data_IF_214195782557
#
_entry.id   IF_214195782557
#
_cell.length_a   1.000
_cell.length_b   1.000
_cell.length_c   1.000
_cell.angle_alpha   90.00
_cell.angle_beta   90.00
_cell.angle_gamma   90.00
#
_symmetry.space_group_name_H-M   'P 1'
#
loop_
_entity.id
_entity.type
_entity.pdbx_description
1 polymer ?
#
# COMPACT_ATOMS: atom_id res chain seq x y z
N UNK A 1 -9.00 23.73 -11.07
CA UNK A 1 -8.95 22.64 -10.19
C UNK A 1 -7.62 22.88 -9.01
N UNK A 2 -7.48 22.50 -7.75
CA UNK A 2 -6.69 22.49 -7.22
C UNK A 2 -5.73 21.50 -7.13
N UNK A 3 -4.76 21.24 -7.97
CA UNK A 3 -3.96 20.56 -8.19
C UNK A 3 -2.99 19.41 -7.18
N UNK A 4 -2.95 20.68 -6.13
CA UNK A 4 -2.44 20.33 -4.62
C UNK A 4 -2.99 19.68 -3.91
N UNK A 5 -4.44 19.95 -3.37
CA UNK A 5 -4.96 19.47 -2.81
C UNK A 5 -5.40 17.91 -3.40
N UNK A 6 -5.38 17.94 -4.74
CA UNK A 6 -5.28 17.01 -4.96
C UNK A 6 -4.23 16.18 -4.85
N UNK A 7 -3.24 16.26 -5.70
CA UNK A 7 -1.54 15.61 -5.07
C UNK A 7 -1.97 15.29 -3.06
N UNK A 8 -1.98 15.80 -2.37
CA UNK A 8 -1.88 15.78 -1.02
C UNK A 8 -3.39 14.70 -0.89
N UNK A 9 -4.42 14.20 -1.41
CA UNK A 9 -5.39 13.20 -1.21
C UNK A 9 -4.98 12.29 -1.78
N UNK A 10 -4.07 12.08 -2.99
CA UNK A 10 -3.10 10.76 -3.54
C UNK A 10 -2.23 10.26 -2.45
N UNK A 11 -1.02 11.42 -1.83
CA UNK A 11 -0.71 10.72 -0.86
C UNK A 11 -1.31 10.10 0.55
N UNK A 12 -2.29 11.17 1.25
CA UNK A 12 -2.64 10.18 2.18
C UNK A 12 -3.41 9.07 1.75
N UNK A 13 -3.87 8.23 0.78
CA UNK A 13 -4.57 7.98 0.05
C UNK A 13 -3.42 6.32 0.26
N UNK A 14 -2.28 6.67 -0.75
CA UNK A 14 -0.92 5.93 -1.09
C UNK A 14 -0.41 5.34 1.00
N UNK A 15 -0.71 6.39 1.74
CA UNK A 15 -0.24 5.95 3.31
C UNK A 15 -1.21 5.28 4.09
N UNK A 16 -2.54 5.58 3.57
CA UNK A 16 -4.20 4.69 3.95
C UNK A 16 -3.76 3.08 3.68
N UNK A 17 -3.48 2.76 2.14
CA UNK A 17 -2.97 1.55 1.39
C UNK A 17 -2.04 1.20 2.23
N UNK A 18 -0.68 1.34 2.22
CA UNK A 18 0.24 1.02 2.81
C UNK A 18 0.31 1.05 4.25
N UNK A 19 -0.62 1.52 5.39
CA UNK A 19 -0.71 1.06 6.51
C UNK A 19 -1.75 -0.17 7.07
N UNK A 20 -2.73 -0.05 6.22
CA UNK A 20 -3.81 -1.69 5.94
C UNK A 20 -2.73 -2.86 5.29
N UNK A 21 -2.20 -2.46 4.80
CA UNK A 21 -1.96 -3.68 3.87
C UNK A 21 -0.46 -4.40 4.35
N UNK A 22 0.12 -3.63 5.13
CA UNK A 22 1.47 -4.08 5.94
C UNK A 22 0.55 -4.97 6.90
N UNK A 23 -0.22 -4.81 7.74
CA UNK A 23 -0.82 -6.38 8.67
C UNK A 23 -0.54 -7.24 8.07
N UNK A 24 -0.56 -7.60 6.92
CA UNK A 24 -0.76 -8.53 6.19
C UNK A 24 0.43 -9.08 5.33
N UNK A 25 1.33 -8.85 5.73
CA UNK A 25 2.96 -9.01 5.31
C UNK A 25 2.98 -10.60 6.45
N UNK A 26 3.02 -10.65 7.62
CA UNK A 26 3.13 -11.81 8.21
C UNK A 26 2.51 -12.86 7.55
N UNK A 27 1.23 -12.71 6.98
CA UNK A 27 0.45 -13.62 6.43
C UNK A 27 0.72 -15.02 5.02
N UNK A 28 0.89 -15.88 5.51
CA UNK A 28 1.51 -16.91 3.88
C UNK A 28 -0.25 -16.89 3.65
N UNK A 29 0.24 -16.65 2.15
CA UNK A 29 -0.74 -16.75 0.99
C UNK A 29 -0.37 -17.46 0.21
N UNK A 30 -1.09 -19.28 -0.38
CA UNK A 30 -0.55 -19.80 -1.03
C UNK A 30 0.98 -20.85 -0.54
N UNK A 31 1.53 -20.98 -1.35
CA UNK A 31 2.89 -21.36 -1.02
C UNK A 31 4.11 -20.69 -0.54
N UNK A 32 4.38 -19.25 -0.98
CA UNK A 32 5.14 -18.02 -0.73
C UNK A 32 5.01 -17.45 0.33
N UNK A 33 5.75 -16.93 1.45
CA UNK A 33 5.50 -16.54 2.57
C UNK A 33 5.86 -14.81 2.82
N UNK A 34 6.24 -14.59 1.08
CA UNK A 34 6.84 -13.46 0.62
C UNK A 34 5.76 -12.53 0.06
N UNK A 35 4.92 -13.14 -0.81
CA UNK A 35 3.77 -11.94 -1.74
C UNK A 35 3.07 -11.29 -1.31
N UNK A 36 2.85 -11.16 0.01
CA UNK A 36 2.04 -10.09 0.79
C UNK A 36 3.31 -8.42 0.91
N UNK A 37 4.47 -8.96 1.29
CA UNK A 37 5.74 -8.18 0.87
C UNK A 37 6.05 -7.41 -0.27
N UNK A 38 5.36 -8.61 -1.74
CA UNK A 38 6.10 -8.06 -2.84
C UNK A 38 4.80 -7.01 -3.53
N UNK A 39 3.39 -7.18 -3.16
CA UNK A 39 2.42 -6.93 -3.34
C UNK A 39 2.55 -5.45 -2.48
N UNK A 40 3.33 -5.36 -1.43
CA UNK A 40 3.03 -3.80 -0.50
C UNK A 40 4.17 -3.34 -1.22
N UNK A 41 5.61 -3.62 -1.63
CA UNK A 41 6.51 -2.72 -2.48
C UNK A 41 5.92 -2.30 -3.70
N UNK A 42 4.49 -3.01 -4.73
CA UNK A 42 4.09 -2.46 -5.78
C UNK A 42 2.97 -1.59 -5.41
N UNK A 43 2.61 -0.83 -4.55
CA UNK A 43 1.36 -0.27 -4.35
C UNK A 43 1.88 0.98 -4.47
N UNK A 44 0.96 1.57 -4.31
CA UNK A 44 1.02 3.33 -4.14
C UNK A 44 2.02 3.26 -3.32
N UNK A 45 3.35 5.05 -3.91
CA UNK A 45 4.20 5.31 -2.90
C UNK A 45 3.54 6.99 -2.56
#
# INVERSE_FOLDING_TARGET
SDKKAYQETLQKLAGLFRSNFKKFTGYKIGKSSRLTEEILAAGPQ
#
